data_IF_346830220304
#
_entry.id   IF_346830220304
#
_cell.length_a   1.000
_cell.length_b   1.000
_cell.length_c   1.000
_cell.angle_alpha   90.00
_cell.angle_beta   90.00
_cell.angle_gamma   90.00
#
_symmetry.space_group_name_H-M   'P 1'
#
loop_
_entity.id
_entity.type
_entity.pdbx_description
1 polymer ?
#
# COMPACT_ATOMS: atom_id res chain seq x y z
N UNK A 1 -9.79 -5.57 -29.74
CA UNK A 1 -9.59 -4.53 -28.36
C UNK A 1 -9.68 -5.51 -27.45
N UNK A 2 -8.63 -4.82 -26.30
CA UNK A 2 -8.60 -5.72 -24.58
C UNK A 2 -8.40 -4.65 -23.84
N UNK A 3 -7.70 -5.35 -22.33
CA UNK A 3 -7.08 -4.54 -21.96
C UNK A 3 -6.42 -5.84 -20.50
N UNK A 4 -5.70 -4.88 -19.28
CA UNK A 4 -5.39 -5.77 -18.60
C UNK A 4 -5.74 -5.43 -17.23
N UNK A 5 -5.69 -6.35 -16.55
CA UNK A 5 -5.63 -6.03 -14.78
C UNK A 5 -4.54 -6.47 -14.06
N UNK A 6 -4.35 -5.46 -13.14
CA UNK A 6 -3.06 -5.30 -12.54
C UNK A 6 -4.30 -6.02 -11.09
N UNK A 7 -3.53 -6.62 -10.85
CA UNK A 7 -3.40 -6.86 -9.21
C UNK A 7 -2.82 -6.93 -8.02
N UNK A 8 -2.85 -5.82 -7.29
CA UNK A 8 -1.46 -5.78 -6.51
C UNK A 8 -1.39 -6.45 -5.43
N UNK A 9 -0.09 -6.80 -5.19
CA UNK A 9 0.68 -7.73 -4.28
C UNK A 9 0.90 -6.56 -2.86
N UNK A 10 1.10 -5.12 -3.09
CA UNK A 10 1.25 -3.62 -2.22
C UNK A 10 0.65 -2.84 -2.75
N UNK A 11 0.42 -1.84 -2.00
CA UNK A 11 -0.16 -0.74 -2.53
C UNK A 11 0.12 0.35 -1.39
N UNK A 12 0.99 1.12 -1.14
CA UNK A 12 1.61 2.97 -0.28
C UNK A 12 0.62 4.03 -0.75
N UNK A 13 0.58 4.13 0.35
CA UNK A 13 -0.38 5.45 0.52
C UNK A 13 0.67 6.37 1.28
N UNK A 14 0.80 8.07 -0.02
CA UNK A 14 2.17 8.84 0.81
C UNK A 14 1.16 9.44 1.21
N UNK A 15 1.11 10.76 1.93
CA UNK A 15 0.90 11.89 2.47
C UNK A 15 1.71 13.02 2.82
N UNK A 16 1.57 14.09 1.97
CA UNK A 16 2.10 15.06 2.69
C UNK A 16 1.93 15.53 3.88
N UNK A 17 3.34 15.75 4.65
CA UNK A 17 3.02 16.79 6.31
C UNK A 17 3.62 17.55 6.17
N UNK A 18 3.43 18.02 7.54
CA UNK A 18 4.82 19.12 7.90
C UNK A 18 5.77 18.97 7.98
N UNK A 19 6.78 20.17 7.95
CA UNK A 19 8.25 19.54 8.50
C UNK A 19 8.46 18.66 7.82
N UNK A 20 8.75 18.21 6.81
CA UNK A 20 8.81 16.99 6.06
C UNK A 20 8.36 15.60 6.20
N UNK A 21 7.47 15.51 7.14
CA UNK A 21 7.02 14.45 8.63
C UNK A 21 5.74 13.73 7.19
N UNK A 22 6.51 12.81 6.49
CA UNK A 22 5.46 12.35 5.58
C UNK A 22 4.71 11.18 6.41
N UNK A 23 3.58 11.40 6.08
CA UNK A 23 2.42 10.10 6.25
C UNK A 23 2.55 8.98 5.16
N UNK A 24 3.19 7.60 5.69
CA UNK A 24 3.33 6.71 4.92
C UNK A 24 2.75 5.40 5.24
N UNK A 25 1.22 4.79 4.37
CA UNK A 25 1.16 3.47 4.69
C UNK A 25 1.19 2.07 3.61
N UNK A 26 1.56 1.89 4.34
CA UNK A 26 2.00 0.33 3.31
C UNK A 26 0.47 -0.28 3.67
N UNK A 27 -0.25 -1.11 2.47
CA UNK A 27 -0.97 -2.17 2.47
C UNK A 27 -0.28 -3.59 1.84
N UNK A 28 -0.37 -4.58 2.32
CA UNK A 28 0.56 -5.84 1.61
C UNK A 28 -0.57 -6.94 2.21
N UNK A 29 -0.68 -7.30 0.80
CA UNK A 29 -1.70 -8.85 0.69
C UNK A 29 -1.03 -10.00 1.68
N UNK A 30 -1.74 -10.48 2.18
CA UNK A 30 -1.25 -11.43 3.25
C UNK A 30 -0.90 -12.56 2.27
N UNK A 31 0.01 -13.17 2.22
CA UNK A 31 0.89 -14.74 1.58
C UNK A 31 -0.08 -15.66 1.88
N UNK A 32 -1.16 -15.95 2.99
CA UNK A 32 -1.82 -17.59 2.75
C UNK A 32 -2.91 -17.36 2.33
N UNK A 33 -3.23 -16.38 1.03
CA UNK A 33 -4.16 -16.72 0.23
C UNK A 33 -5.63 -15.74 0.94
N UNK A 34 -5.48 -15.74 1.85
CA UNK A 34 -6.83 -15.06 2.09
C UNK A 34 -6.96 -13.48 1.63
N UNK A 35 -8.04 -12.73 1.47
CA UNK A 35 -8.63 -11.87 1.24
C UNK A 35 -8.24 -10.49 1.88
N UNK A 36 -6.91 -11.05 3.07
CA UNK A 36 -6.33 -9.79 3.87
C UNK A 36 -5.22 -8.94 3.58
N UNK A 37 -4.97 -7.94 4.09
CA UNK A 37 -4.00 -7.22 4.15
C UNK A 37 -3.93 -6.63 5.64
N UNK A 38 -2.15 -6.89 5.68
CA UNK A 38 -1.28 -6.06 6.54
C UNK A 38 -1.09 -4.90 6.72
N UNK A 39 -1.41 -3.71 7.32
CA UNK A 39 -1.12 -2.62 7.22
C UNK A 39 -0.35 -2.33 8.19
N UNK A 40 1.05 -1.17 7.99
CA UNK A 40 1.84 -0.79 8.66
C UNK A 40 2.51 0.75 8.16
N UNK A 41 2.61 1.59 8.96
CA UNK A 41 3.15 2.69 8.78
C UNK A 41 4.64 3.06 8.99
N UNK A 42 5.43 3.26 7.62
CA UNK A 42 6.38 3.74 7.50
C UNK A 42 6.74 4.79 7.86
N UNK A 43 8.04 5.05 8.61
CA UNK A 43 8.79 6.52 8.45
C UNK A 43 9.09 7.14 7.44
N UNK A 44 8.65 8.35 7.30
CA UNK A 44 9.42 9.41 6.40
C UNK A 44 10.78 9.63 6.62
#
# INVERSE_FOLDING_TARGET
WGGFRVVPEEIEFWQGGEMRLHDRFSYLRSEDGSDSWEIGRLSP
#
